data_IF_238833614836
#
_entry.id   IF_238833614836
#
_cell.length_a   1.000
_cell.length_b   1.000
_cell.length_c   1.000
_cell.angle_alpha   90.00
_cell.angle_beta   90.00
_cell.angle_gamma   90.00
#
_symmetry.space_group_name_H-M   'P 1'
#
loop_
_entity.id
_entity.type
_entity.pdbx_description
1 polymer ?
2 non-polymer ?
3 non-polymer ?
4 water ?
#
# COMPACT_ATOMS: atom_id res chain seq x y z
N UNK A 39 12.22 1.49 -26.98
CA UNK A 39 12.63 1.85 -25.59
C UNK A 39 12.60 3.35 -25.36
N UNK A 40 11.52 3.82 -24.74
CA UNK A 40 11.54 5.08 -24.03
C UNK A 40 12.58 5.00 -22.91
N UNK A 41 13.57 5.90 -22.95
CA UNK A 41 14.55 6.05 -21.88
C UNK A 41 13.87 6.79 -20.71
N UNK A 42 14.01 6.24 -19.50
CA UNK A 42 13.41 6.81 -18.30
C UNK A 42 14.48 7.47 -17.42
N UNK A 43 14.33 8.79 -17.26
CA UNK A 43 15.28 9.64 -16.50
C UNK A 43 14.56 10.29 -15.30
N UNK A 44 15.04 10.02 -14.10
CA UNK A 44 14.47 10.72 -12.95
C UNK A 44 15.18 12.02 -12.65
N UNK A 45 14.41 13.08 -12.43
CA UNK A 45 14.96 14.36 -11.99
C UNK A 45 14.85 14.40 -10.49
N UNK A 46 16.01 14.37 -9.84
CA UNK A 46 16.08 14.37 -8.36
C UNK A 46 16.57 15.70 -7.75
N UNK A 47 16.15 15.99 -6.52
CA UNK A 47 16.53 17.25 -5.93
C UNK A 47 15.70 17.60 -4.72
N UNK A 48 16.30 18.42 -3.87
CA UNK A 48 15.65 18.81 -2.61
C UNK A 48 14.38 19.64 -2.93
N UNK A 49 13.58 19.87 -1.90
CA UNK A 49 12.38 20.69 -2.02
C UNK A 49 12.75 22.11 -2.54
N UNK A 50 12.03 22.54 -3.57
CA UNK A 50 12.23 23.85 -4.24
C UNK A 50 13.60 24.05 -4.89
N UNK A 51 14.37 22.97 -5.15
CA UNK A 51 15.61 23.04 -5.92
C UNK A 51 15.36 23.63 -7.33
N UNK A 52 14.17 23.35 -7.90
CA UNK A 52 13.82 23.82 -9.26
C UNK A 52 13.47 22.71 -10.26
N UNK A 53 13.02 21.56 -9.77
CA UNK A 53 12.65 20.45 -10.67
C UNK A 53 11.52 20.76 -11.65
N UNK A 54 10.42 21.35 -11.15
CA UNK A 54 9.29 21.71 -12.02
C UNK A 54 9.76 22.73 -13.04
N UNK A 55 10.50 23.73 -12.58
CA UNK A 55 11.06 24.75 -13.47
C UNK A 55 11.91 24.15 -14.59
N UNK A 56 12.80 23.22 -14.23
CA UNK A 56 13.70 22.59 -15.18
C UNK A 56 12.95 21.74 -16.19
N UNK A 57 12.03 20.94 -15.69
CA UNK A 57 11.30 20.03 -16.51
C UNK A 57 10.29 20.77 -17.42
N UNK A 58 9.67 21.85 -16.94
CA UNK A 58 8.85 22.71 -17.80
C UNK A 58 9.66 23.30 -18.97
N UNK A 59 10.95 23.57 -18.72
CA UNK A 59 11.89 23.99 -19.76
C UNK A 59 12.17 22.85 -20.75
N UNK A 60 12.56 21.68 -20.24
CA UNK A 60 12.96 20.51 -21.06
C UNK A 60 11.85 20.02 -22.00
N UNK A 61 10.64 19.87 -21.46
CA UNK A 61 9.50 19.44 -22.25
C UNK A 61 9.22 20.36 -23.46
N UNK A 62 9.42 21.67 -23.31
CA UNK A 62 9.23 22.63 -24.41
C UNK A 62 10.25 22.51 -25.55
N UNK A 63 11.25 21.62 -25.38
CA UNK A 63 12.40 21.61 -26.27
C UNK A 63 12.35 20.56 -27.39
N UNK A 64 11.89 19.35 -27.07
CA UNK A 64 11.72 18.31 -28.10
C UNK A 64 10.40 17.55 -27.99
N UNK A 65 9.77 17.32 -29.15
CA UNK A 65 8.53 16.54 -29.22
C UNK A 65 8.75 15.13 -28.68
N UNK A 66 10.01 14.68 -28.72
CA UNK A 66 10.41 13.34 -28.27
C UNK A 66 10.63 13.23 -26.74
N UNK A 67 10.52 14.37 -26.04
CA UNK A 67 10.69 14.43 -24.58
C UNK A 67 9.39 14.75 -23.87
N UNK A 68 8.96 13.85 -22.99
CA UNK A 68 7.78 14.08 -22.17
C UNK A 68 8.19 14.01 -20.70
N UNK A 69 7.39 14.65 -19.85
CA UNK A 69 7.67 14.66 -18.43
C UNK A 69 6.55 14.03 -17.62
N UNK A 70 6.87 13.52 -16.44
CA UNK A 70 5.80 13.19 -15.51
C UNK A 70 5.95 13.92 -14.16
N UNK A 71 5.09 14.95 -13.95
CA UNK A 71 5.10 15.81 -12.78
C UNK A 71 4.77 15.02 -11.53
N UNK A 72 5.33 15.45 -10.44
CA UNK A 72 5.00 14.89 -9.16
C UNK A 72 3.54 15.24 -8.87
N UNK A 73 2.72 14.27 -8.38
CA UNK A 73 1.26 14.45 -8.16
C UNK A 73 0.81 15.45 -7.07
N UNK A 74 1.48 16.60 -6.96
CA UNK A 74 1.26 17.55 -5.84
C UNK A 74 -0.20 18.02 -5.65
N UNK A 75 -0.88 18.30 -6.75
CA UNK A 75 -2.27 18.71 -6.71
C UNK A 75 -3.14 17.65 -6.03
N UNK A 76 -2.91 16.39 -6.41
CA UNK A 76 -3.61 15.26 -5.81
C UNK A 76 -3.37 15.20 -4.30
N UNK A 77 -2.16 15.51 -3.86
CA UNK A 77 -1.88 15.44 -2.43
C UNK A 77 -2.47 16.60 -1.66
N UNK A 78 -2.72 17.70 -2.36
CA UNK A 78 -3.27 18.91 -1.73
C UNK A 78 -4.78 18.86 -1.58
N UNK A 79 -5.40 17.97 -2.37
CA UNK A 79 -6.85 17.79 -2.37
C UNK A 79 -7.13 16.32 -2.71
N UNK A 80 -7.21 15.52 -1.66
CA UNK A 80 -7.20 14.06 -1.80
C UNK A 80 -8.38 13.48 -2.60
N UNK A 97 -10.58 19.47 3.96
CA UNK A 97 -10.05 19.73 2.61
C UNK A 97 -9.49 18.45 2.03
N UNK A 98 -8.98 17.59 2.92
CA UNK A 98 -8.21 16.45 2.50
C UNK A 98 -6.92 17.01 1.88
N UNK A 99 -6.25 17.90 2.58
CA UNK A 99 -4.86 18.27 2.26
C UNK A 99 -3.87 17.42 3.06
N UNK A 100 -3.53 16.23 2.56
CA UNK A 100 -2.68 15.30 3.31
C UNK A 100 -1.20 15.81 3.31
N UNK A 101 -0.80 16.59 2.31
CA UNK A 101 0.51 17.30 2.38
C UNK A 101 0.52 18.16 3.66
N UNK A 102 -0.49 19.01 3.81
CA UNK A 102 -0.58 19.87 4.99
C UNK A 102 -0.71 19.08 6.28
N UNK A 103 -1.42 17.96 6.24
CA UNK A 103 -1.66 17.19 7.48
C UNK A 103 -0.30 16.64 7.97
N UNK A 104 0.49 16.14 7.04
CA UNK A 104 1.81 15.65 7.41
C UNK A 104 2.76 16.73 7.97
N UNK A 105 2.82 17.91 7.34
CA UNK A 105 3.67 18.99 7.78
C UNK A 105 3.23 19.50 9.16
N UNK A 106 1.92 19.57 9.36
CA UNK A 106 1.35 20.04 10.65
C UNK A 106 1.55 19.04 11.78
N UNK A 107 1.39 17.75 11.49
CA UNK A 107 1.57 16.72 12.53
C UNK A 107 2.23 15.47 11.93
N UNK A 108 3.55 15.54 11.68
CA UNK A 108 4.27 14.48 10.94
C UNK A 108 4.22 13.13 11.65
N UNK A 109 4.19 13.15 12.98
CA UNK A 109 4.23 11.90 13.73
C UNK A 109 2.87 11.18 13.65
N UNK A 110 1.81 11.92 13.34
CA UNK A 110 0.51 11.31 13.11
C UNK A 110 0.31 10.88 11.63
N UNK A 111 0.78 11.70 10.68
CA UNK A 111 0.43 11.57 9.26
C UNK A 111 1.50 11.15 8.24
N UNK A 112 2.76 11.06 8.65
CA UNK A 112 3.87 10.71 7.75
C UNK A 112 3.67 9.39 7.04
N UNK A 113 3.26 8.35 7.80
CA UNK A 113 3.10 7.00 7.18
C UNK A 113 2.02 7.05 6.13
N UNK A 114 0.86 7.63 6.53
CA UNK A 114 -0.28 7.82 5.64
C UNK A 114 0.15 8.59 4.37
N UNK A 115 0.88 9.68 4.56
CA UNK A 115 1.40 10.45 3.43
C UNK A 115 2.34 9.64 2.53
N UNK A 116 3.28 8.92 3.14
CA UNK A 116 4.23 8.11 2.35
C UNK A 116 3.54 7.11 1.45
N UNK A 117 2.55 6.43 2.01
CA UNK A 117 1.83 5.45 1.23
C UNK A 117 1.10 6.10 0.05
N UNK A 118 0.40 7.20 0.29
CA UNK A 118 -0.35 7.83 -0.80
C UNK A 118 0.57 8.46 -1.85
N UNK A 119 1.63 9.11 -1.37
CA UNK A 119 2.57 9.80 -2.24
C UNK A 119 3.20 8.84 -3.24
N UNK A 120 3.77 7.75 -2.74
CA UNK A 120 4.39 6.74 -3.59
C UNK A 120 3.43 6.09 -4.57
N UNK A 121 2.26 5.70 -4.08
CA UNK A 121 1.21 5.14 -4.94
C UNK A 121 0.85 6.10 -6.05
N UNK A 122 0.56 7.36 -5.69
CA UNK A 122 0.19 8.35 -6.69
C UNK A 122 1.30 8.57 -7.74
N UNK A 123 2.55 8.57 -7.29
CA UNK A 123 3.70 8.69 -8.21
C UNK A 123 3.80 7.48 -9.15
N UNK A 124 3.66 6.26 -8.61
CA UNK A 124 3.72 5.03 -9.42
C UNK A 124 2.64 5.01 -10.51
N UNK A 125 1.40 5.31 -10.11
CA UNK A 125 0.28 5.45 -11.04
C UNK A 125 0.59 6.42 -12.18
N UNK A 126 1.08 7.61 -11.86
CA UNK A 126 1.46 8.58 -12.91
C UNK A 126 2.54 8.09 -13.84
N UNK A 127 3.56 7.48 -13.26
CA UNK A 127 4.71 7.04 -14.05
C UNK A 127 4.31 5.88 -14.98
N UNK A 128 3.54 4.92 -14.46
CA UNK A 128 3.04 3.80 -15.29
C UNK A 128 2.15 4.29 -16.42
N UNK A 129 1.28 5.25 -16.08
CA UNK A 129 0.38 5.84 -17.08
C UNK A 129 1.14 6.49 -18.22
N UNK A 130 2.20 7.23 -17.90
CA UNK A 130 3.02 7.94 -18.89
C UNK A 130 3.71 7.02 -19.89
N UNK A 131 3.97 5.78 -19.49
CA UNK A 131 4.61 4.79 -20.38
C UNK A 131 3.78 4.47 -21.64
N UNK A 132 2.47 4.70 -21.57
CA UNK A 132 1.57 4.51 -22.73
C UNK A 132 1.06 5.84 -23.29
N UNK A 138 7.93 7.92 -31.35
CA UNK A 138 8.94 8.96 -31.53
C UNK A 138 10.34 8.39 -31.86
N UNK A 139 11.21 9.24 -32.39
CA UNK A 139 12.59 8.86 -32.80
C UNK A 139 13.47 8.36 -31.65
N UNK A 140 13.76 9.24 -30.69
CA UNK A 140 14.43 8.87 -29.44
C UNK A 140 13.55 9.38 -28.28
N UNK A 141 12.59 8.54 -27.84
CA UNK A 141 11.74 9.06 -26.77
C UNK A 141 12.45 9.06 -25.41
N UNK A 142 12.24 10.15 -24.66
CA UNK A 142 12.74 10.25 -23.30
C UNK A 142 11.57 10.64 -22.38
N UNK A 143 11.47 9.90 -21.28
CA UNK A 143 10.53 10.23 -20.24
C UNK A 143 11.28 10.73 -19.00
N UNK A 144 11.00 11.95 -18.60
CA UNK A 144 11.61 12.57 -17.43
C UNK A 144 10.61 12.52 -16.28
N UNK A 145 10.96 11.76 -15.23
CA UNK A 145 10.14 11.70 -14.03
C UNK A 145 10.56 12.75 -13.01
N UNK A 146 9.60 13.48 -12.46
CA UNK A 146 9.87 14.29 -11.27
C UNK A 146 9.94 13.40 -10.01
N UNK A 147 11.17 13.16 -9.57
CA UNK A 147 11.51 12.23 -8.47
C UNK A 147 11.12 10.78 -8.80
N UNK A 148 11.40 9.87 -7.88
CA UNK A 148 11.26 8.45 -8.15
C UNK A 148 10.74 7.73 -6.92
N UNK A 149 10.32 6.47 -7.09
CA UNK A 149 9.95 5.66 -5.89
C UNK A 149 11.12 5.54 -4.93
N UNK A 150 12.34 5.66 -5.44
CA UNK A 150 13.53 5.56 -4.58
C UNK A 150 13.73 6.75 -3.65
N UNK A 151 13.49 7.97 -4.16
CA UNK A 151 13.61 9.11 -3.26
C UNK A 151 12.50 9.12 -2.23
N UNK A 152 11.29 8.67 -2.62
CA UNK A 152 10.22 8.49 -1.65
C UNK A 152 10.71 7.69 -0.45
N UNK A 153 11.37 6.57 -0.72
CA UNK A 153 11.74 5.67 0.38
C UNK A 153 13.03 6.05 1.12
N UNK A 154 14.07 6.34 0.35
CA UNK A 154 15.46 6.42 0.84
C UNK A 154 15.85 7.84 1.17
N UNK A 155 15.04 8.80 0.73
CA UNK A 155 15.24 10.17 1.14
C UNK A 155 14.15 10.58 2.14
N UNK A 156 12.89 10.66 1.69
CA UNK A 156 11.84 11.18 2.54
C UNK A 156 11.41 10.24 3.65
N UNK A 157 11.05 9.02 3.29
CA UNK A 157 10.49 8.12 4.33
C UNK A 157 11.57 7.78 5.39
N UNK A 158 12.78 7.52 4.92
CA UNK A 158 13.92 7.21 5.79
C UNK A 158 14.20 8.34 6.78
N UNK A 159 14.24 9.59 6.29
CA UNK A 159 14.44 10.74 7.16
C UNK A 159 13.35 10.84 8.22
N UNK A 160 12.12 10.51 7.81
CA UNK A 160 11.01 10.61 8.72
C UNK A 160 11.16 9.57 9.81
N UNK A 161 11.48 8.34 9.44
CA UNK A 161 11.80 7.29 10.45
C UNK A 161 12.94 7.71 11.38
N UNK A 162 14.04 8.18 10.79
CA UNK A 162 15.19 8.63 11.57
C UNK A 162 14.89 9.76 12.57
N UNK A 163 13.93 10.63 12.22
CA UNK A 163 13.52 11.76 13.07
C UNK A 163 12.38 11.41 14.03
N UNK A 164 11.98 10.14 14.04
CA UNK A 164 10.90 9.65 14.89
C UNK A 164 9.47 10.11 14.57
N UNK A 165 9.25 10.48 13.30
CA UNK A 165 7.93 10.80 12.77
C UNK A 165 7.21 9.56 12.26
N UNK A 166 7.96 8.49 12.04
CA UNK A 166 7.39 7.16 11.88
C UNK A 166 8.03 6.25 12.92
N UNK A 167 7.20 5.48 13.64
CA UNK A 167 7.76 4.46 14.56
C UNK A 167 8.27 3.20 13.83
N UNK A 168 8.78 2.23 14.60
CA UNK A 168 9.40 1.02 14.03
C UNK A 168 8.42 0.19 13.19
N UNK A 169 7.20 0.07 13.69
CA UNK A 169 6.12 -0.66 13.04
C UNK A 169 5.74 0.02 11.72
N UNK A 170 5.51 1.32 11.79
CA UNK A 170 5.14 2.08 10.57
C UNK A 170 6.23 1.91 9.51
N UNK A 171 7.48 2.05 9.93
CA UNK A 171 8.62 1.92 9.04
C UNK A 171 8.72 0.50 8.47
N UNK A 172 8.54 -0.52 9.32
CA UNK A 172 8.49 -1.90 8.85
C UNK A 172 7.40 -2.19 7.79
N UNK A 173 6.17 -1.74 8.09
CA UNK A 173 5.03 -1.88 7.20
C UNK A 173 5.30 -1.16 5.87
N UNK A 174 5.80 0.06 5.96
CA UNK A 174 6.14 0.85 4.79
C UNK A 174 7.14 0.17 3.87
N UNK A 175 8.27 -0.28 4.41
CA UNK A 175 9.33 -0.91 3.59
C UNK A 175 8.81 -2.17 2.91
N UNK A 176 8.00 -2.91 3.66
CA UNK A 176 7.39 -4.15 3.17
C UNK A 176 6.46 -3.88 2.00
N UNK A 177 5.60 -2.86 2.16
CA UNK A 177 4.72 -2.36 1.09
C UNK A 177 5.52 -1.93 -0.17
N UNK A 178 6.53 -1.08 0.05
CA UNK A 178 7.39 -0.54 -1.03
C UNK A 178 8.16 -1.66 -1.76
N UNK A 179 8.79 -2.56 -1.00
CA UNK A 179 9.37 -3.79 -1.55
C UNK A 179 8.41 -4.54 -2.48
N UNK A 180 7.19 -4.80 -2.00
CA UNK A 180 6.15 -5.48 -2.76
C UNK A 180 5.77 -4.77 -4.05
N UNK A 181 5.37 -3.49 -3.96
CA UNK A 181 5.01 -2.66 -5.12
C UNK A 181 6.04 -2.65 -6.24
N UNK A 182 7.31 -2.67 -5.86
CA UNK A 182 8.41 -2.65 -6.81
C UNK A 182 8.74 -3.98 -7.49
N UNK A 183 8.54 -5.09 -6.78
CA UNK A 183 8.61 -6.41 -7.40
C UNK A 183 7.59 -6.55 -8.51
N UNK A 184 6.45 -5.89 -8.36
CA UNK A 184 5.41 -5.95 -9.37
C UNK A 184 5.69 -4.98 -10.53
N UNK A 185 6.44 -3.89 -10.29
CA UNK A 185 6.61 -2.83 -11.30
C UNK A 185 8.01 -2.20 -11.42
N UNK A 186 8.98 -2.73 -10.68
CA UNK A 186 10.36 -2.29 -10.82
C UNK A 186 10.70 -2.26 -12.30
N UNK A 187 10.49 -3.40 -12.97
CA UNK A 187 10.88 -3.60 -14.37
C UNK A 187 10.43 -2.48 -15.33
N UNK A 188 9.17 -2.07 -15.22
CA UNK A 188 8.59 -1.04 -16.12
C UNK A 188 9.17 0.34 -15.87
N UNK A 189 9.49 0.64 -14.61
CA UNK A 189 9.97 1.96 -14.24
C UNK A 189 11.48 2.02 -13.93
N UNK A 190 12.23 1.00 -14.33
CA UNK A 190 13.68 0.95 -14.14
C UNK A 190 14.29 2.16 -14.82
N UNK A 191 15.12 2.90 -14.11
CA UNK A 191 15.66 4.17 -14.62
C UNK A 191 16.92 3.92 -15.44
N UNK A 192 17.03 4.65 -16.54
CA UNK A 192 18.22 4.64 -17.36
C UNK A 192 19.24 5.68 -16.91
N UNK A 193 18.81 6.64 -16.10
CA UNK A 193 19.71 7.71 -15.70
C UNK A 193 19.00 8.59 -14.71
N UNK A 194 19.80 9.39 -14.00
CA UNK A 194 19.29 10.30 -12.99
C UNK A 194 19.91 11.67 -13.24
N UNK A 195 19.07 12.72 -13.29
CA UNK A 195 19.56 14.10 -13.26
C UNK A 195 19.34 14.67 -11.87
N UNK A 196 20.45 15.00 -11.22
CA UNK A 196 20.49 15.56 -9.86
C UNK A 196 20.62 17.08 -9.96
N UNK A 197 19.54 17.78 -9.60
CA UNK A 197 19.57 19.23 -9.52
C UNK A 197 20.03 19.58 -8.11
N UNK A 198 21.29 19.96 -7.99
CA UNK A 198 21.93 20.23 -6.71
C UNK A 198 21.88 21.69 -6.29
N UNK A 199 21.33 21.96 -5.11
CA UNK A 199 21.24 23.33 -4.61
C UNK A 199 21.47 23.25 -3.13
N UNK A 200 21.98 24.32 -2.53
CA UNK A 200 22.24 24.30 -1.08
C UNK A 200 20.93 24.27 -0.30
N UNK A 201 20.95 23.78 0.95
CA UNK A 201 19.78 23.95 1.78
C UNK A 201 19.30 25.40 1.82
N UNK A 202 20.22 26.37 1.83
CA UNK A 202 19.83 27.81 1.99
C UNK A 202 19.10 28.27 0.75
N UNK A 203 19.60 27.85 -0.42
CA UNK A 203 18.94 28.14 -1.68
C UNK A 203 17.51 27.61 -1.67
N UNK A 204 17.35 26.34 -1.24
CA UNK A 204 16.05 25.67 -1.23
C UNK A 204 15.08 26.32 -0.23
N UNK A 205 15.61 26.73 0.90
CA UNK A 205 14.76 27.43 1.88
C UNK A 205 14.24 28.71 1.27
N UNK A 206 15.11 29.45 0.58
CA UNK A 206 14.65 30.71 -0.04
C UNK A 206 13.65 30.50 -1.16
N UNK A 207 13.88 29.46 -1.98
CA UNK A 207 12.93 29.09 -3.03
C UNK A 207 11.58 28.59 -2.48
N UNK A 208 11.59 27.92 -1.34
CA UNK A 208 10.31 27.65 -0.59
C UNK A 208 9.58 28.95 -0.25
N UNK A 209 10.32 29.93 0.27
CA UNK A 209 9.72 31.21 0.65
C UNK A 209 9.12 31.92 -0.55
N UNK A 210 9.86 31.86 -1.66
CA UNK A 210 9.51 32.44 -2.94
C UNK A 210 8.23 31.88 -3.49
N UNK A 211 8.18 30.56 -3.59
CA UNK A 211 7.01 29.82 -4.08
C UNK A 211 5.77 30.01 -3.20
N UNK A 212 6.01 30.06 -1.89
CA UNK A 212 4.97 30.36 -0.92
C UNK A 212 3.82 29.39 -0.75
N UNK A 213 4.04 28.08 -0.99
CA UNK A 213 3.05 27.08 -0.55
C UNK A 213 2.81 27.21 0.94
N UNK A 214 1.56 27.40 1.34
CA UNK A 214 1.21 27.62 2.71
C UNK A 214 1.64 26.44 3.57
N UNK A 215 1.44 25.22 3.08
CA UNK A 215 1.84 24.00 3.86
C UNK A 215 3.34 23.94 4.17
N UNK A 216 4.18 24.62 3.40
CA UNK A 216 5.67 24.45 3.49
C UNK A 216 6.38 25.54 4.31
N UNK A 217 5.62 26.52 4.80
CA UNK A 217 6.24 27.70 5.39
C UNK A 217 6.80 27.48 6.80
N UNK A 218 6.36 26.39 7.45
CA UNK A 218 6.92 25.93 8.74
C UNK A 218 8.23 25.15 8.63
N UNK A 219 8.66 24.84 7.39
CA UNK A 219 9.82 23.97 7.22
C UNK A 219 11.10 24.62 7.72
N UNK A 220 11.79 23.94 8.66
CA UNK A 220 13.09 24.46 9.13
C UNK A 220 14.27 24.08 8.21
N UNK A 221 15.26 24.98 8.18
CA UNK A 221 16.52 24.67 7.48
C UNK A 221 17.05 23.27 7.88
N UNK A 222 16.92 22.89 9.14
CA UNK A 222 17.46 21.59 9.57
C UNK A 222 16.84 20.41 8.87
N UNK A 223 15.56 20.54 8.52
CA UNK A 223 14.84 19.53 7.71
C UNK A 223 15.44 19.43 6.33
N UNK A 224 15.69 20.58 5.71
CA UNK A 224 16.25 20.60 4.34
C UNK A 224 17.66 20.02 4.30
N UNK A 225 18.42 20.33 5.33
CA UNK A 225 19.78 19.78 5.49
C UNK A 225 19.75 18.24 5.51
N UNK A 226 18.89 17.70 6.35
CA UNK A 226 18.73 16.25 6.45
C UNK A 226 18.42 15.62 5.08
N UNK A 227 17.49 16.23 4.32
CA UNK A 227 17.16 15.76 2.96
C UNK A 227 18.31 15.97 2.01
N UNK A 228 19.01 17.11 2.12
CA UNK A 228 20.18 17.38 1.29
C UNK A 228 21.27 16.31 1.47
N UNK A 229 21.52 15.95 2.72
CA UNK A 229 22.59 14.97 3.04
C UNK A 229 22.25 13.65 2.40
N UNK A 230 20.96 13.29 2.45
CA UNK A 230 20.50 12.09 1.72
C UNK A 230 20.73 12.12 0.22
N UNK A 231 20.40 13.24 -0.42
CA UNK A 231 20.67 13.38 -1.87
C UNK A 231 22.15 13.23 -2.12
N UNK A 232 22.96 13.87 -1.28
CA UNK A 232 24.40 13.95 -1.49
C UNK A 232 24.98 12.55 -1.30
N UNK A 233 24.54 11.88 -0.24
CA UNK A 233 25.02 10.53 -0.01
C UNK A 233 24.57 9.54 -1.10
N UNK A 234 23.36 9.70 -1.62
CA UNK A 234 22.87 8.80 -2.65
C UNK A 234 23.54 9.10 -4.00
N UNK A 235 23.54 10.36 -4.41
CA UNK A 235 23.73 10.67 -5.81
C UNK A 235 25.12 11.19 -6.12
N UNK A 236 25.79 11.74 -5.13
CA UNK A 236 27.11 12.34 -5.36
C UNK A 236 28.22 11.45 -4.81
N UNK A 237 28.16 11.14 -3.52
CA UNK A 237 29.11 10.25 -2.87
C UNK A 237 28.85 8.78 -3.23
N UNK A 238 27.59 8.48 -3.54
CA UNK A 238 27.11 7.11 -3.84
C UNK A 238 27.38 6.12 -2.73
N UNK A 239 27.23 6.58 -1.49
CA UNK A 239 27.42 5.79 -0.28
C UNK A 239 26.14 5.23 0.34
N UNK A 240 25.02 5.86 0.05
CA UNK A 240 23.71 5.46 0.58
C UNK A 240 23.33 4.10 -0.02
N UNK A 241 23.13 3.11 0.85
CA UNK A 241 22.75 1.78 0.38
C UNK A 241 21.22 1.66 0.30
N UNK A 242 20.74 1.30 -0.90
CA UNK A 242 19.34 0.94 -1.12
C UNK A 242 19.23 -0.56 -1.40
N UNK A 243 18.00 -1.04 -1.56
CA UNK A 243 17.68 -2.43 -1.81
C UNK A 243 17.66 -2.73 -3.31
N UNK A 244 18.01 -1.74 -4.12
CA UNK A 244 17.92 -1.89 -5.57
C UNK A 244 19.29 -1.66 -6.20
N UNK A 245 20.05 -2.76 -6.32
CA UNK A 245 21.51 -2.69 -6.60
C UNK A 245 21.94 -1.95 -7.84
N UNK A 246 21.08 -1.93 -8.86
CA UNK A 246 21.39 -1.32 -10.17
C UNK A 246 21.55 0.17 -10.05
N UNK A 247 20.91 0.74 -9.04
CA UNK A 247 21.01 2.16 -8.73
C UNK A 247 22.43 2.60 -8.40
N UNK A 248 23.28 1.67 -7.94
CA UNK A 248 24.71 1.97 -7.70
C UNK A 248 25.43 2.35 -8.97
N UNK A 249 25.01 1.80 -10.10
CA UNK A 249 25.73 1.97 -11.35
C UNK A 249 24.96 2.83 -12.36
N UNK A 250 23.78 3.31 -12.00
CA UNK A 250 22.99 4.09 -12.95
C UNK A 250 23.72 5.43 -13.21
N UNK A 251 23.85 5.83 -14.48
CA UNK A 251 24.57 7.09 -14.74
C UNK A 251 23.85 8.27 -14.13
N UNK A 252 24.61 9.20 -13.56
CA UNK A 252 24.05 10.38 -12.90
C UNK A 252 24.66 11.65 -13.47
N UNK A 253 23.82 12.59 -13.88
CA UNK A 253 24.26 13.94 -14.26
C UNK A 253 23.94 14.87 -13.09
N UNK A 254 24.95 15.56 -12.56
CA UNK A 254 24.73 16.49 -11.45
C UNK A 254 24.85 17.89 -11.97
N UNK A 255 23.80 18.68 -11.72
CA UNK A 255 23.74 20.08 -12.15
C UNK A 255 23.60 21.01 -10.96
N UNK A 256 24.49 22.01 -10.93
CA UNK A 256 24.41 23.06 -9.93
C UNK A 256 23.33 24.07 -10.35
N UNK A 257 22.27 24.17 -9.55
CA UNK A 257 21.15 25.07 -9.84
C UNK A 257 20.99 26.10 -8.73
N UNK A 258 22.08 26.44 -8.04
CA UNK A 258 22.06 27.54 -7.05
C UNK A 258 21.81 28.90 -7.72
N UNK A 259 22.30 29.05 -8.94
CA UNK A 259 21.97 30.25 -9.71
C UNK A 259 20.61 30.10 -10.39
N UNK A 260 19.83 31.16 -10.42
CA UNK A 260 18.56 31.17 -11.14
C UNK A 260 18.81 30.81 -12.61
N UNK A 261 18.13 29.78 -13.11
CA UNK A 261 18.36 29.27 -14.47
C UNK A 261 17.18 29.50 -15.38
N UNK A 262 16.10 30.10 -14.86
CA UNK A 262 14.90 30.38 -15.70
C UNK A 262 15.18 31.01 -17.09
N UNK A 263 16.16 31.91 -17.17
CA UNK A 263 16.55 32.56 -18.42
C UNK A 263 18.03 32.35 -18.72
N UNK A 264 18.64 31.43 -17.99
CA UNK A 264 20.07 31.16 -18.11
C UNK A 264 20.20 29.64 -17.99
N UNK A 265 19.67 28.93 -18.98
CA UNK A 265 19.60 27.46 -19.01
C UNK A 265 20.29 26.76 -20.20
N UNK A 266 20.90 27.54 -21.09
CA UNK A 266 21.50 26.95 -22.30
C UNK A 266 22.59 25.98 -21.91
N UNK A 267 23.41 26.35 -20.92
CA UNK A 267 24.48 25.45 -20.44
C UNK A 267 23.90 24.16 -19.84
N UNK A 268 22.93 24.29 -18.93
CA UNK A 268 22.26 23.11 -18.35
C UNK A 268 21.63 22.19 -19.42
N UNK A 269 20.95 22.77 -20.40
CA UNK A 269 20.32 21.97 -21.44
C UNK A 269 21.37 21.29 -22.33
N UNK A 270 22.47 21.99 -22.63
CA UNK A 270 23.61 21.39 -23.34
C UNK A 270 24.11 20.14 -22.60
N UNK A 271 24.25 20.25 -21.27
CA UNK A 271 24.71 19.12 -20.45
C UNK A 271 23.76 17.92 -20.51
N UNK A 272 22.46 18.17 -20.45
CA UNK A 272 21.46 17.08 -20.53
C UNK A 272 21.51 16.30 -21.86
N UNK A 273 21.59 17.02 -22.97
CA UNK A 273 21.66 16.42 -24.31
C UNK A 273 22.89 15.54 -24.43
N UNK A 274 24.03 16.07 -23.99
CA UNK A 274 25.29 15.31 -23.98
C UNK A 274 25.17 14.03 -23.14
N UNK A 275 24.65 14.16 -21.93
CA UNK A 275 24.38 13.04 -21.04
C UNK A 275 23.45 11.99 -21.65
N UNK A 276 22.32 12.42 -22.22
CA UNK A 276 21.37 11.49 -22.84
C UNK A 276 22.01 10.70 -23.98
N UNK A 277 22.89 11.35 -24.74
CA UNK A 277 23.56 10.69 -25.86
C UNK A 277 24.63 9.64 -25.46
N UNK A 278 24.94 9.53 -24.16
CA UNK A 278 25.86 8.54 -23.63
C UNK A 278 25.11 7.29 -23.15
N UNK A 279 23.79 7.39 -23.11
CA UNK A 279 22.94 6.32 -22.61
C UNK A 279 22.60 5.36 -23.74
N UNK B 39 -7.03 -25.17 -13.36
CA UNK B 39 -7.14 -24.05 -12.38
C UNK B 39 -7.79 -24.50 -11.06
N UNK B 40 -7.20 -24.00 -9.98
CA UNK B 40 -7.67 -24.23 -8.63
C UNK B 40 -8.96 -23.43 -8.45
N UNK B 41 -9.97 -24.06 -7.84
CA UNK B 41 -11.14 -23.32 -7.39
C UNK B 41 -10.79 -22.59 -6.08
N UNK B 42 -11.08 -21.29 -6.07
CA UNK B 42 -10.82 -20.45 -4.89
C UNK B 42 -12.12 -20.20 -4.12
N UNK B 43 -12.14 -20.56 -2.83
CA UNK B 43 -13.34 -20.43 -1.99
C UNK B 43 -12.97 -19.61 -0.76
N UNK B 44 -13.64 -18.48 -0.54
CA UNK B 44 -13.39 -17.74 0.72
C UNK B 44 -14.31 -18.25 1.83
N UNK B 45 -13.77 -18.35 3.03
CA UNK B 45 -14.55 -18.63 4.23
C UNK B 45 -14.64 -17.28 4.95
N UNK B 46 -15.87 -16.79 5.05
CA UNK B 46 -16.22 -15.50 5.63
C UNK B 46 -16.97 -15.74 6.92
N UNK B 47 -16.88 -14.78 7.82
CA UNK B 47 -17.58 -14.93 9.09
C UNK B 47 -17.07 -13.91 10.09
N UNK B 48 -17.89 -13.60 11.07
CA UNK B 48 -17.47 -12.68 12.09
C UNK B 48 -16.25 -13.21 12.93
N UNK B 49 -15.72 -12.30 13.75
CA UNK B 49 -14.60 -12.62 14.63
C UNK B 49 -15.00 -13.80 15.55
N UNK B 50 -14.21 -14.86 15.54
CA UNK B 50 -14.41 -16.03 16.42
C UNK B 50 -15.65 -16.87 16.07
N UNK B 51 -16.18 -16.75 14.84
CA UNK B 51 -17.30 -17.57 14.40
C UNK B 51 -16.89 -19.04 14.36
N UNK B 52 -15.60 -19.28 14.06
CA UNK B 52 -15.01 -20.60 13.95
C UNK B 52 -14.40 -20.91 12.61
N UNK B 53 -13.93 -19.89 11.88
CA UNK B 53 -13.30 -20.10 10.56
C UNK B 53 -12.03 -20.94 10.59
N UNK B 54 -11.10 -20.60 11.48
CA UNK B 54 -9.86 -21.39 11.61
C UNK B 54 -10.18 -22.81 12.07
N UNK B 55 -11.05 -22.96 13.06
CA UNK B 55 -11.53 -24.30 13.47
C UNK B 55 -12.05 -25.13 12.26
N UNK B 56 -12.93 -24.51 11.47
CA UNK B 56 -13.56 -25.15 10.33
C UNK B 56 -12.58 -25.54 9.23
N UNK B 57 -11.68 -24.64 8.95
CA UNK B 57 -10.78 -24.79 7.85
C UNK B 57 -9.74 -25.88 8.22
N UNK B 58 -9.43 -26.00 9.51
CA UNK B 58 -8.47 -27.00 9.96
C UNK B 58 -9.06 -28.40 10.02
N UNK B 59 -10.39 -28.49 10.02
CA UNK B 59 -11.12 -29.71 9.75
C UNK B 59 -11.09 -30.06 8.25
N UNK B 60 -11.36 -29.07 7.40
CA UNK B 60 -11.44 -29.30 5.95
C UNK B 60 -10.10 -29.73 5.34
N UNK B 61 -9.00 -29.13 5.78
CA UNK B 61 -7.70 -29.43 5.18
C UNK B 61 -7.27 -30.89 5.41
N UNK B 62 -7.76 -31.51 6.47
CA UNK B 62 -7.45 -32.90 6.81
C UNK B 62 -8.23 -33.90 5.93
N UNK B 63 -9.27 -33.42 5.23
CA UNK B 63 -10.23 -34.29 4.55
C UNK B 63 -9.90 -34.69 3.11
N UNK B 64 -8.90 -34.06 2.50
CA UNK B 64 -8.48 -34.39 1.15
C UNK B 64 -7.15 -33.75 0.76
N UNK B 65 -6.34 -34.48 0.00
CA UNK B 65 -5.05 -33.98 -0.49
C UNK B 65 -5.29 -32.85 -1.45
N UNK B 66 -6.51 -32.80 -1.98
CA UNK B 66 -6.86 -31.82 -2.99
C UNK B 66 -7.27 -30.48 -2.38
N UNK B 67 -7.43 -30.46 -1.06
CA UNK B 67 -7.89 -29.27 -0.32
C UNK B 67 -6.79 -28.69 0.57
N UNK B 68 -6.48 -27.42 0.32
CA UNK B 68 -5.49 -26.67 1.06
C UNK B 68 -6.11 -25.32 1.53
N UNK B 69 -5.51 -24.72 2.55
CA UNK B 69 -6.07 -23.53 3.21
C UNK B 69 -5.05 -22.40 3.27
N UNK B 70 -5.53 -21.14 3.23
CA UNK B 70 -4.66 -19.98 3.43
C UNK B 70 -5.18 -19.28 4.67
N UNK B 71 -4.51 -19.51 5.79
CA UNK B 71 -4.93 -18.88 7.03
C UNK B 71 -4.73 -17.37 6.94
N UNK B 72 -5.51 -16.62 7.71
CA UNK B 72 -5.31 -15.20 7.90
C UNK B 72 -3.94 -15.04 8.58
N UNK B 73 -3.09 -14.09 8.10
CA UNK B 73 -1.75 -13.92 8.69
C UNK B 73 -1.74 -13.24 10.08
N UNK B 74 -2.55 -13.73 11.00
CA UNK B 74 -2.70 -13.12 12.34
C UNK B 74 -1.35 -13.02 13.10
N UNK B 75 -0.49 -14.02 12.92
CA UNK B 75 0.79 -14.03 13.59
C UNK B 75 1.70 -12.93 13.04
N UNK B 76 1.55 -12.58 11.75
CA UNK B 76 2.29 -11.46 11.19
C UNK B 76 1.81 -10.15 11.82
N UNK B 77 0.51 -10.06 12.13
CA UNK B 77 -0.10 -8.82 12.65
C UNK B 77 0.21 -8.61 14.12
N UNK B 78 0.53 -9.70 14.81
CA UNK B 78 0.74 -9.66 16.25
C UNK B 78 2.20 -9.37 16.57
N UNK B 79 3.06 -9.55 15.57
CA UNK B 79 4.47 -9.21 15.67
C UNK B 79 5.00 -8.81 14.30
N UNK B 80 4.98 -7.50 14.06
CA UNK B 80 5.27 -6.93 12.77
C UNK B 80 6.76 -7.08 12.41
N UNK B 81 7.02 -7.77 11.31
CA UNK B 81 8.38 -8.25 11.04
C UNK B 81 9.11 -7.80 9.78
N UNK B 82 8.61 -8.12 8.59
CA UNK B 82 9.37 -7.90 7.32
C UNK B 82 9.80 -9.18 6.60
N UNK B 83 9.84 -9.10 5.27
CA UNK B 83 10.15 -10.22 4.36
C UNK B 83 8.95 -11.13 4.16
N UNK B 97 8.98 -6.80 18.23
CA UNK B 97 8.18 -6.25 17.11
C UNK B 97 6.78 -5.79 17.53
N UNK B 98 6.28 -4.75 16.86
CA UNK B 98 5.01 -4.18 17.14
C UNK B 98 3.84 -5.11 16.90
N UNK B 99 2.87 -5.01 17.79
CA UNK B 99 1.63 -5.75 17.64
C UNK B 99 0.61 -4.78 17.08
N UNK B 100 0.42 -4.77 15.77
CA UNK B 100 -0.39 -3.73 15.13
C UNK B 100 -1.86 -4.08 15.29
N UNK B 101 -2.13 -5.34 15.60
CA UNK B 101 -3.49 -5.78 15.91
C UNK B 101 -3.89 -5.11 17.22
N UNK B 102 -3.02 -5.23 18.21
CA UNK B 102 -3.26 -4.63 19.52
C UNK B 102 -3.28 -3.10 19.43
N UNK B 103 -2.38 -2.53 18.63
CA UNK B 103 -2.36 -1.08 18.40
C UNK B 103 -3.71 -0.54 17.88
N UNK B 104 -4.25 -1.24 16.91
CA UNK B 104 -5.55 -0.89 16.40
C UNK B 104 -6.67 -0.99 17.43
N UNK B 105 -6.76 -2.13 18.13
CA UNK B 105 -7.81 -2.27 19.16
C UNK B 105 -7.69 -1.25 20.25
N UNK B 106 -6.45 -0.94 20.67
CA UNK B 106 -6.26 0.03 21.76
C UNK B 106 -6.56 1.48 21.33
N UNK B 107 -6.26 1.82 20.08
CA UNK B 107 -6.48 3.19 19.58
C UNK B 107 -6.90 3.19 18.11
N UNK B 108 -8.13 2.74 17.82
CA UNK B 108 -8.48 2.56 16.41
C UNK B 108 -8.42 3.84 15.56
N UNK B 109 -8.65 4.99 16.18
CA UNK B 109 -8.72 6.23 15.41
C UNK B 109 -7.32 6.70 15.00
N UNK B 110 -6.28 6.16 15.66
CA UNK B 110 -4.87 6.37 15.28
C UNK B 110 -4.36 5.29 14.30
N UNK B 111 -4.70 4.04 14.58
CA UNK B 111 -4.05 2.90 13.91
C UNK B 111 -4.88 2.11 12.86
N UNK B 112 -6.18 2.43 12.73
CA UNK B 112 -7.02 1.65 11.83
C UNK B 112 -6.56 1.64 10.38
N UNK B 113 -6.20 2.83 9.83
CA UNK B 113 -5.79 2.92 8.40
C UNK B 113 -4.52 2.09 8.17
N UNK B 114 -3.56 2.24 9.08
CA UNK B 114 -2.29 1.53 9.08
C UNK B 114 -2.58 0.04 9.15
N UNK B 115 -3.43 -0.37 10.09
CA UNK B 115 -3.81 -1.79 10.15
C UNK B 115 -4.43 -2.27 8.82
N UNK B 116 -5.35 -1.50 8.25
CA UNK B 116 -6.03 -1.96 7.03
C UNK B 116 -5.07 -2.22 5.88
N UNK B 117 -4.08 -1.33 5.70
CA UNK B 117 -3.17 -1.54 4.57
C UNK B 117 -2.30 -2.76 4.81
N UNK B 118 -1.85 -2.96 6.03
CA UNK B 118 -0.90 -4.03 6.28
C UNK B 118 -1.62 -5.39 6.16
N UNK B 119 -2.83 -5.43 6.72
CA UNK B 119 -3.60 -6.67 6.81
C UNK B 119 -4.03 -7.08 5.42
N UNK B 120 -4.39 -6.10 4.59
CA UNK B 120 -4.80 -6.42 3.25
C UNK B 120 -3.63 -6.88 2.37
N UNK B 121 -2.50 -6.18 2.48
CA UNK B 121 -1.28 -6.60 1.76
C UNK B 121 -0.84 -8.00 2.22
N UNK B 122 -0.81 -8.22 3.52
CA UNK B 122 -0.37 -9.51 4.03
C UNK B 122 -1.30 -10.65 3.56
N UNK B 123 -2.59 -10.36 3.37
CA UNK B 123 -3.58 -11.35 2.98
C UNK B 123 -3.36 -11.71 1.50
N UNK B 124 -3.19 -10.66 0.70
CA UNK B 124 -2.90 -10.77 -0.72
C UNK B 124 -1.63 -11.60 -0.96
N UNK B 125 -0.56 -11.23 -0.29
CA UNK B 125 0.69 -11.98 -0.37
C UNK B 125 0.49 -13.46 -0.02
N UNK B 126 -0.22 -13.72 1.07
CA UNK B 126 -0.44 -15.11 1.52
C UNK B 126 -1.27 -15.91 0.51
N UNK B 127 -2.30 -15.26 -0.04
CA UNK B 127 -3.20 -15.92 -0.97
C UNK B 127 -2.51 -16.18 -2.31
N UNK B 128 -1.71 -15.21 -2.76
CA UNK B 128 -0.95 -15.37 -4.02
C UNK B 128 0.12 -16.48 -3.94
N UNK B 129 0.83 -16.54 -2.81
CA UNK B 129 1.86 -17.56 -2.62
C UNK B 129 1.25 -18.95 -2.61
N UNK B 130 0.03 -19.06 -2.10
CA UNK B 130 -0.75 -20.31 -2.10
C UNK B 130 -1.03 -20.88 -3.49
N UNK B 131 -1.06 -20.03 -4.51
CA UNK B 131 -1.37 -20.47 -5.87
C UNK B 131 -0.25 -21.23 -6.55
N UNK B 132 1.00 -20.84 -6.26
CA UNK B 132 2.19 -21.46 -6.85
C UNK B 132 2.69 -22.63 -5.99
N UNK B 135 -0.76 -26.39 -5.25
CA UNK B 135 -1.56 -27.57 -5.58
C UNK B 135 -1.21 -28.09 -6.97
N UNK B 137 -0.42 -29.85 -9.09
CA UNK B 137 -0.95 -31.09 -9.64
C UNK B 137 -1.78 -31.92 -8.67
N UNK B 138 -3.01 -31.47 -8.40
CA UNK B 138 -4.02 -32.29 -7.74
C UNK B 138 -5.10 -32.47 -8.78
N UNK B 139 -6.08 -33.33 -8.50
CA UNK B 139 -7.10 -33.62 -9.50
C UNK B 139 -8.26 -32.64 -9.49
N UNK B 140 -8.84 -32.45 -8.30
CA UNK B 140 -9.94 -31.52 -8.08
C UNK B 140 -9.49 -30.52 -7.00
N UNK B 141 -8.53 -29.63 -7.34
CA UNK B 141 -7.92 -28.79 -6.29
C UNK B 141 -8.84 -27.66 -5.80
N UNK B 142 -8.93 -27.51 -4.48
CA UNK B 142 -9.72 -26.44 -3.88
C UNK B 142 -8.87 -25.72 -2.85
N UNK B 143 -8.82 -24.40 -2.98
CA UNK B 143 -8.09 -23.58 -2.04
C UNK B 143 -9.09 -22.82 -1.17
N UNK B 144 -9.02 -22.97 0.15
CA UNK B 144 -9.92 -22.24 1.05
C UNK B 144 -9.19 -21.05 1.68
N UNK B 145 -9.63 -19.83 1.33
CA UNK B 145 -9.12 -18.59 1.95
C UNK B 145 -9.86 -18.29 3.23
N UNK B 146 -9.11 -18.02 4.29
CA UNK B 146 -9.72 -17.45 5.49
C UNK B 146 -9.93 -15.94 5.21
N UNK B 147 -11.19 -15.59 4.95
CA UNK B 147 -11.58 -14.25 4.48
C UNK B 147 -10.91 -13.80 3.17
N UNK B 148 -11.25 -12.61 2.72
CA UNK B 148 -10.89 -12.18 1.39
C UNK B 148 -10.54 -10.70 1.40
N UNK B 149 -10.00 -10.22 0.30
CA UNK B 149 -9.78 -8.75 0.19
C UNK B 149 -11.07 -7.92 0.26
N UNK B 150 -12.18 -8.56 -0.12
CA UNK B 150 -13.49 -7.92 -0.05
C UNK B 150 -13.96 -7.72 1.35
N UNK B 151 -13.80 -8.74 2.21
CA UNK B 151 -14.23 -8.49 3.58
C UNK B 151 -13.31 -7.47 4.30
N UNK B 152 -12.01 -7.47 4.00
CA UNK B 152 -11.13 -6.38 4.44
C UNK B 152 -11.74 -4.99 4.16
N UNK B 153 -12.17 -4.77 2.92
CA UNK B 153 -12.68 -3.47 2.52
C UNK B 153 -14.14 -3.24 2.87
N UNK B 154 -14.99 -4.20 2.52
CA UNK B 154 -16.43 -3.94 2.56
C UNK B 154 -17.07 -4.26 3.88
N UNK B 155 -16.35 -4.96 4.77
CA UNK B 155 -16.84 -5.24 6.14
C UNK B 155 -16.00 -4.46 7.13
N UNK B 156 -14.72 -4.82 7.30
CA UNK B 156 -13.89 -4.15 8.28
C UNK B 156 -13.60 -2.67 8.04
N UNK B 157 -13.00 -2.34 6.90
CA UNK B 157 -12.58 -0.95 6.70
C UNK B 157 -13.80 -0.05 6.64
N UNK B 158 -14.83 -0.49 5.93
CA UNK B 158 -16.10 0.26 5.80
C UNK B 158 -16.66 0.57 7.19
N UNK B 159 -16.78 -0.46 8.04
CA UNK B 159 -17.21 -0.22 9.40
C UNK B 159 -16.38 0.78 10.22
N UNK B 160 -15.05 0.74 10.09
CA UNK B 160 -14.21 1.65 10.85
C UNK B 160 -14.39 3.10 10.37
N UNK B 161 -14.60 3.27 9.08
CA UNK B 161 -14.89 4.60 8.53
C UNK B 161 -16.26 5.08 9.01
N UNK B 162 -17.26 4.18 8.99
CA UNK B 162 -18.60 4.49 9.43
C UNK B 162 -18.64 4.85 10.93
N UNK B 163 -17.72 4.27 11.70
CA UNK B 163 -17.65 4.53 13.14
C UNK B 163 -16.67 5.66 13.49
N UNK B 164 -16.17 6.37 12.47
CA UNK B 164 -15.19 7.47 12.61
C UNK B 164 -13.80 7.12 13.15
N UNK B 165 -13.43 5.84 13.04
CA UNK B 165 -12.04 5.42 13.29
C UNK B 165 -11.09 5.76 12.14
N UNK B 166 -11.64 5.91 10.93
CA UNK B 166 -10.87 6.42 9.81
C UNK B 166 -11.58 7.71 9.36
N UNK B 167 -10.82 8.78 9.07
CA UNK B 167 -11.47 9.98 8.51
C UNK B 167 -11.64 9.94 6.98
N UNK B 168 -12.15 11.02 6.39
CA UNK B 168 -12.53 11.02 4.98
C UNK B 168 -11.29 10.84 4.12
N UNK B 169 -10.19 11.45 4.56
CA UNK B 169 -8.90 11.38 3.83
C UNK B 169 -8.38 9.92 3.91
N UNK B 170 -8.30 9.38 5.13
CA UNK B 170 -7.87 7.96 5.32
C UNK B 170 -8.71 7.01 4.42
N UNK B 171 -10.03 7.23 4.43
CA UNK B 171 -10.95 6.36 3.69
C UNK B 171 -10.80 6.46 2.18
N UNK B 172 -10.69 7.70 1.65
CA UNK B 172 -10.33 7.93 0.24
C UNK B 172 -9.03 7.27 -0.14
N UNK B 173 -8.01 7.46 0.71
CA UNK B 173 -6.69 6.91 0.40
C UNK B 173 -6.72 5.36 0.36
N UNK B 174 -7.32 4.77 1.39
CA UNK B 174 -7.50 3.33 1.47
C UNK B 174 -8.21 2.73 0.25
N UNK B 175 -9.36 3.30 -0.12
CA UNK B 175 -10.07 2.86 -1.31
C UNK B 175 -9.24 2.92 -2.58
N UNK B 176 -8.57 4.05 -2.79
CA UNK B 176 -7.69 4.23 -3.94
C UNK B 176 -6.62 3.14 -3.93
N UNK B 177 -6.06 2.89 -2.76
CA UNK B 177 -5.02 1.89 -2.56
C UNK B 177 -5.61 0.49 -2.81
N UNK B 178 -6.76 0.19 -2.21
CA UNK B 178 -7.38 -1.13 -2.39
C UNK B 178 -7.68 -1.41 -3.87
N UNK B 179 -8.27 -0.43 -4.55
CA UNK B 179 -8.53 -0.55 -5.98
C UNK B 179 -7.31 -0.98 -6.73
N UNK B 180 -6.23 -0.21 -6.60
CA UNK B 180 -5.03 -0.46 -7.37
C UNK B 180 -4.43 -1.82 -6.99
N UNK B 181 -4.38 -2.11 -5.70
CA UNK B 181 -3.69 -3.33 -5.25
C UNK B 181 -4.38 -4.57 -5.84
N UNK B 182 -5.70 -4.54 -5.78
CA UNK B 182 -6.55 -5.63 -6.22
C UNK B 182 -6.58 -5.68 -7.75
N UNK B 183 -6.63 -4.52 -8.39
CA UNK B 183 -6.58 -4.42 -9.85
C UNK B 183 -5.25 -4.87 -10.45
N UNK B 184 -4.17 -4.81 -9.67
CA UNK B 184 -2.84 -5.19 -10.13
C UNK B 184 -2.46 -6.61 -9.74
N UNK B 185 -2.87 -7.04 -8.54
CA UNK B 185 -2.38 -8.31 -8.02
C UNK B 185 -3.46 -9.32 -7.62
N UNK B 186 -4.73 -8.94 -7.72
CA UNK B 186 -5.83 -9.79 -7.27
C UNK B 186 -6.53 -10.59 -8.37
N UNK B 187 -6.24 -10.30 -9.64
CA UNK B 187 -6.93 -10.93 -10.77
C UNK B 187 -6.96 -12.46 -10.62
N UNK B 188 -5.86 -13.03 -10.13
CA UNK B 188 -5.78 -14.46 -9.95
C UNK B 188 -6.40 -14.95 -8.64
N UNK B 189 -7.02 -14.04 -7.89
CA UNK B 189 -7.67 -14.34 -6.62
C UNK B 189 -9.20 -14.25 -6.67
N UNK B 190 -9.79 -14.07 -7.86
CA UNK B 190 -11.25 -14.01 -7.98
C UNK B 190 -11.88 -15.28 -7.40
N UNK B 191 -12.95 -15.11 -6.62
CA UNK B 191 -13.55 -16.26 -5.93
C UNK B 191 -14.47 -17.08 -6.83
N UNK B 192 -14.44 -18.40 -6.65
CA UNK B 192 -15.40 -19.29 -7.32
C UNK B 192 -16.60 -19.56 -6.44
N UNK B 193 -16.46 -19.23 -5.17
CA UNK B 193 -17.49 -19.52 -4.20
C UNK B 193 -17.15 -18.93 -2.86
N UNK B 194 -18.18 -18.75 -2.02
CA UNK B 194 -18.00 -18.26 -0.66
C UNK B 194 -18.73 -19.20 0.27
N UNK B 195 -18.06 -19.51 1.38
CA UNK B 195 -18.78 -20.17 2.45
C UNK B 195 -18.87 -19.22 3.65
N UNK B 196 -20.09 -18.98 4.10
CA UNK B 196 -20.37 -18.00 5.16
C UNK B 196 -20.71 -18.80 6.43
N UNK B 197 -19.81 -18.72 7.42
CA UNK B 197 -20.04 -19.35 8.70
C UNK B 197 -20.79 -18.31 9.56
N UNK B 198 -22.07 -18.57 9.74
CA UNK B 198 -22.97 -17.62 10.39
C UNK B 198 -23.18 -17.93 11.86
N UNK B 199 -22.85 -16.96 12.71
CA UNK B 199 -22.94 -17.15 14.17
C UNK B 199 -23.51 -15.88 14.74
N UNK B 200 -24.33 -15.94 15.78
CA UNK B 200 -24.85 -14.67 16.28
C UNK B 200 -23.70 -13.82 16.87
N UNK B 201 -23.90 -12.49 16.95
CA UNK B 201 -22.92 -11.71 17.68
C UNK B 201 -22.63 -12.24 19.11
N UNK B 202 -23.65 -12.71 19.83
CA UNK B 202 -23.47 -13.28 21.20
C UNK B 202 -22.58 -14.52 21.18
N UNK B 203 -22.74 -15.38 20.17
CA UNK B 203 -21.94 -16.60 20.06
C UNK B 203 -20.48 -16.19 19.85
N UNK B 204 -20.27 -15.31 18.88
CA UNK B 204 -18.92 -14.74 18.63
C UNK B 204 -18.25 -14.14 19.88
N UNK B 205 -18.97 -13.29 20.58
CA UNK B 205 -18.42 -12.71 21.78
C UNK B 205 -17.97 -13.78 22.79
N UNK B 206 -18.77 -14.81 23.00
CA UNK B 206 -18.32 -15.84 23.95
C UNK B 206 -17.14 -16.65 23.40
N UNK B 207 -17.12 -16.90 22.09
CA UNK B 207 -15.95 -17.52 21.45
C UNK B 207 -14.68 -16.66 21.50
N UNK B 208 -14.83 -15.34 21.48
CA UNK B 208 -13.69 -14.41 21.72
C UNK B 208 -13.14 -14.66 23.13
N UNK B 209 -14.05 -14.74 24.08
CA UNK B 209 -13.67 -14.96 25.49
C UNK B 209 -13.03 -16.35 25.71
N UNK B 210 -13.57 -17.38 25.07
CA UNK B 210 -13.00 -18.74 25.00
C UNK B 210 -11.56 -18.83 24.44
N UNK B 211 -11.33 -18.23 23.27
CA UNK B 211 -9.99 -18.22 22.66
C UNK B 211 -9.01 -17.37 23.52
N UNK B 212 -9.50 -16.27 24.06
CA UNK B 212 -8.76 -15.45 25.01
C UNK B 212 -7.54 -14.71 24.42
N UNK B 213 -7.60 -14.35 23.14
CA UNK B 213 -6.61 -13.41 22.60
C UNK B 213 -6.63 -12.10 23.42
N UNK B 214 -5.49 -11.75 24.02
CA UNK B 214 -5.39 -10.57 24.85
C UNK B 214 -5.93 -9.31 24.20
N UNK B 215 -5.55 -9.08 22.96
CA UNK B 215 -5.88 -7.79 22.35
C UNK B 215 -7.38 -7.69 21.94
N UNK B 216 -8.12 -8.82 22.02
CA UNK B 216 -9.55 -8.85 21.65
C UNK B 216 -10.52 -8.74 22.84
N UNK B 217 -9.97 -8.73 24.05
CA UNK B 217 -10.81 -8.85 25.25
C UNK B 217 -11.64 -7.62 25.52
N UNK B 218 -11.24 -6.47 24.97
CA UNK B 218 -12.05 -5.25 25.05
C UNK B 218 -13.15 -5.06 24.02
N UNK B 219 -13.30 -6.00 23.09
CA UNK B 219 -14.31 -5.87 22.01
C UNK B 219 -15.72 -5.87 22.59
N UNK B 220 -16.49 -4.78 22.33
CA UNK B 220 -17.90 -4.75 22.78
C UNK B 220 -18.85 -5.49 21.81
N UNK B 221 -19.96 -5.99 22.35
CA UNK B 221 -20.99 -6.65 21.55
C UNK B 221 -21.42 -5.84 20.32
N UNK B 222 -21.57 -4.54 20.54
CA UNK B 222 -21.95 -3.60 19.47
C UNK B 222 -21.03 -3.59 18.24
N UNK B 223 -19.73 -3.74 18.46
CA UNK B 223 -18.79 -3.85 17.38
C UNK B 223 -19.06 -5.10 16.57
N UNK B 224 -19.25 -6.23 17.28
CA UNK B 224 -19.59 -7.52 16.60
C UNK B 224 -20.93 -7.45 15.79
N UNK B 225 -21.89 -6.75 16.35
CA UNK B 225 -23.21 -6.51 15.70
C UNK B 225 -23.03 -5.79 14.36
N UNK B 226 -22.23 -4.72 14.41
CA UNK B 226 -21.94 -3.94 13.21
C UNK B 226 -21.34 -4.83 12.12
N UNK B 227 -20.39 -5.71 12.49
CA UNK B 227 -19.71 -6.59 11.52
C UNK B 227 -20.67 -7.66 11.07
N UNK B 228 -21.50 -8.10 12.00
CA UNK B 228 -22.53 -9.10 11.69
C UNK B 228 -23.48 -8.52 10.65
N UNK B 229 -23.90 -7.29 10.86
CA UNK B 229 -24.85 -6.72 9.91
C UNK B 229 -24.25 -6.66 8.49
N UNK B 230 -22.98 -6.22 8.43
CA UNK B 230 -22.24 -6.18 7.17
C UNK B 230 -22.14 -7.55 6.46
N UNK B 231 -21.89 -8.62 7.21
CA UNK B 231 -21.91 -9.97 6.66
C UNK B 231 -23.29 -10.38 6.10
N UNK B 232 -24.33 -10.17 6.89
CA UNK B 232 -25.71 -10.50 6.51
C UNK B 232 -26.11 -9.76 5.24
N UNK B 233 -25.83 -8.47 5.22
CA UNK B 233 -26.21 -7.61 4.12
C UNK B 233 -25.48 -8.04 2.83
N UNK B 234 -24.19 -8.38 2.94
CA UNK B 234 -23.38 -8.80 1.80
C UNK B 234 -23.71 -10.21 1.28
N UNK B 235 -23.76 -11.18 2.18
CA UNK B 235 -23.79 -12.60 1.81
C UNK B 235 -25.16 -13.25 1.92
N UNK B 236 -26.08 -12.68 2.70
CA UNK B 236 -27.37 -13.33 2.87
C UNK B 236 -28.44 -12.58 2.08
N UNK B 237 -28.59 -11.30 2.42
CA UNK B 237 -29.52 -10.39 1.80
C UNK B 237 -29.02 -9.92 0.45
N UNK B 238 -27.71 -10.04 0.25
CA UNK B 238 -27.05 -9.64 -0.98
C UNK B 238 -27.43 -8.20 -1.40
N UNK B 239 -27.56 -7.33 -0.40
CA UNK B 239 -27.84 -5.89 -0.59
C UNK B 239 -26.62 -4.98 -0.66
N UNK B 240 -25.48 -5.44 -0.13
CA UNK B 240 -24.28 -4.58 0.01
C UNK B 240 -23.63 -4.16 -1.33
N UNK B 242 -20.64 -3.93 -3.88
CA UNK B 242 -19.19 -3.71 -4.02
C UNK B 242 -18.85 -3.06 -5.38
N UNK B 246 -18.45 -9.05 -10.40
CA UNK B 246 -18.70 -10.48 -10.44
C UNK B 246 -19.25 -11.05 -9.12
N UNK B 247 -18.90 -10.42 -7.99
CA UNK B 247 -19.28 -10.93 -6.66
C UNK B 247 -20.80 -11.03 -6.46
N UNK B 248 -21.56 -10.15 -7.11
CA UNK B 248 -23.02 -10.21 -7.06
C UNK B 248 -23.54 -11.60 -7.48
N UNK B 249 -22.70 -12.35 -8.19
CA UNK B 249 -23.05 -13.59 -8.86
C UNK B 249 -22.44 -14.85 -8.19
N UNK B 250 -21.37 -14.67 -7.42
CA UNK B 250 -20.65 -15.82 -6.83
C UNK B 250 -21.61 -16.64 -5.96
N UNK B 251 -21.59 -17.99 -6.12
CA UNK B 251 -22.42 -18.84 -5.25
C UNK B 251 -21.99 -18.76 -3.79
N UNK B 252 -22.97 -18.78 -2.90
CA UNK B 252 -22.71 -18.70 -1.47
C UNK B 252 -23.36 -19.85 -0.74
N UNK B 253 -22.56 -20.54 0.07
CA UNK B 253 -23.09 -21.52 1.00
C UNK B 253 -23.11 -20.91 2.40
N UNK B 254 -24.27 -20.92 3.06
CA UNK B 254 -24.35 -20.36 4.42
C UNK B 254 -24.50 -21.52 5.39
N UNK B 255 -23.59 -21.58 6.35
CA UNK B 255 -23.65 -22.61 7.41
C UNK B 255 -23.90 -21.97 8.75
N UNK B 256 -24.85 -22.52 9.47
CA UNK B 256 -25.14 -22.07 10.85
C UNK B 256 -24.13 -22.75 11.77
N UNK B 257 -23.27 -21.97 12.43
CA UNK B 257 -22.26 -22.55 13.34
C UNK B 257 -22.44 -22.14 14.79
N UNK B 258 -23.68 -21.85 15.20
CA UNK B 258 -23.96 -21.48 16.59
C UNK B 258 -23.73 -22.63 17.55
N UNK B 259 -24.03 -23.83 17.07
CA UNK B 259 -23.74 -25.04 17.81
C UNK B 259 -22.27 -25.36 17.62
N UNK B 260 -21.60 -25.70 18.72
CA UNK B 260 -20.23 -26.18 18.67
C UNK B 260 -20.11 -27.33 17.64
N UNK B 261 -19.16 -27.23 16.72
CA UNK B 261 -19.03 -28.22 15.65
C UNK B 261 -17.70 -28.97 15.68
N UNK B 262 -16.87 -28.70 16.69
CA UNK B 262 -15.51 -29.29 16.76
C UNK B 262 -15.48 -30.82 16.62
N UNK B 263 -16.48 -31.46 17.20
CA UNK B 263 -16.61 -32.89 17.17
C UNK B 263 -17.98 -33.30 16.59
N UNK B 264 -18.62 -32.37 15.87
CA UNK B 264 -19.94 -32.60 15.32
C UNK B 264 -20.08 -31.75 14.04
N UNK B 265 -19.36 -32.17 13.01
CA UNK B 265 -19.19 -31.40 11.79
C UNK B 265 -19.52 -32.19 10.53
N UNK B 266 -19.97 -33.42 10.69
CA UNK B 266 -20.20 -34.27 9.52
C UNK B 266 -21.22 -33.62 8.58
N UNK B 267 -22.30 -33.09 9.14
CA UNK B 267 -23.34 -32.45 8.33
C UNK B 267 -22.85 -31.18 7.61
N UNK B 268 -21.98 -30.42 8.29
CA UNK B 268 -21.40 -29.21 7.67
C UNK B 268 -20.51 -29.61 6.51
N UNK B 269 -19.74 -30.68 6.71
CA UNK B 269 -18.77 -31.11 5.72
C UNK B 269 -19.50 -31.67 4.50
N UNK B 270 -20.62 -32.35 4.72
CA UNK B 270 -21.41 -32.89 3.62
C UNK B 270 -22.01 -31.74 2.77
N UNK B 271 -22.48 -30.67 3.43
CA UNK B 271 -22.94 -29.45 2.74
C UNK B 271 -21.86 -28.80 1.89
N UNK B 272 -20.63 -28.81 2.38
CA UNK B 272 -19.50 -28.23 1.68
C UNK B 272 -19.13 -29.08 0.45
N UNK B 273 -18.99 -30.39 0.65
CA UNK B 273 -18.76 -31.34 -0.46
C UNK B 273 -19.78 -31.13 -1.57
N UNK B 274 -21.06 -31.03 -1.19
CA UNK B 274 -22.13 -30.86 -2.17
C UNK B 274 -22.04 -29.52 -2.89
N UNK B 275 -21.91 -28.45 -2.12
CA UNK B 275 -21.68 -27.13 -2.68
C UNK B 275 -20.50 -27.11 -3.65
N UNK B 276 -19.37 -27.69 -3.27
CA UNK B 276 -18.22 -27.70 -4.17
C UNK B 276 -18.53 -28.45 -5.46
N UNK B 277 -19.36 -29.50 -5.36
CA UNK B 277 -19.72 -30.32 -6.51
C UNK B 277 -20.62 -29.57 -7.53
N UNK B 278 -21.15 -28.41 -7.14
CA UNK B 278 -21.98 -27.58 -8.04
C UNK B 278 -21.22 -26.48 -8.80
N UNK B 279 -19.96 -26.23 -8.45
CA UNK B 279 -19.26 -25.03 -8.95
C UNK B 279 -18.64 -25.24 -10.33
X LIG C 1 12.70 29.32 -9.17
X LIG C 1 13.26 30.51 -9.67
X LIG C 1 14.34 30.50 -10.51
X LIG C 1 14.85 29.28 -10.85
X LIG C 1 14.33 28.06 -10.37
X LIG C 1 13.23 28.12 -9.52
X LIG C 1 12.80 31.56 -9.36
X LIG C 1 15.82 29.25 -11.60
X LIG C 1 11.56 29.37 -8.28
X LIG C 1 10.30 28.74 -8.83
X LIG C 1 9.58 29.67 -9.54
X LIG C 1 9.52 28.35 -7.59
X LIG C 1 10.65 28.02 -6.64
X LIG C 1 11.85 28.66 -7.09
X LIG C 1 8.90 29.49 -7.12
X LIG C 1 10.80 26.49 -6.51
X LIG C 1 11.16 25.94 -7.88
X LIG C 1 10.31 24.69 -8.35
X LIG C 1 8.85 24.63 -8.09
X LIG C 1 10.60 24.34 -9.69
X LIG C 1 11.02 23.54 -7.44
X LIG C 1 10.74 21.93 -7.21
X LIG C 1 9.90 21.43 -8.29
X LIG C 1 10.15 21.80 -5.86
X LIG C 1 12.09 21.40 -7.06
X LIG D 1 7.41 13.54 2.07
X LIG D 1 7.34 14.51 0.07
X LIG D 1 7.55 13.27 -0.50
X LIG D 1 7.68 12.13 0.29
X LIG D 1 7.35 14.81 -2.05
X LIG D 1 7.33 13.85 3.74
X LIG D 1 7.27 14.66 1.37
X LIG D 1 7.25 15.42 -0.88
X LIG D 1 7.57 13.50 -1.82
X LIG D 1 7.87 10.88 -0.18
X LIG D 1 7.58 12.30 1.60
X LIG D 1 6.97 16.82 -0.56
X LIG D 1 8.14 17.79 -0.69
X LIG D 1 7.45 19.05 -1.17
X LIG D 1 7.07 19.75 0.03
X LIG D 1 6.20 18.60 -1.89
X LIG D 1 5.95 17.24 -1.49
X LIG D 1 6.32 18.64 -3.40
X LIG D 1 7.55 18.03 -3.73
X LIG E 1 -14.63 -22.92 18.94
X LIG E 1 -15.25 -23.94 19.69
X LIG E 1 -16.17 -24.75 19.06
X LIG E 1 -16.49 -24.53 17.73
X LIG E 1 -15.90 -23.49 16.98
X LIG E 1 -14.96 -22.69 17.63
X LIG E 1 -14.95 -24.10 20.87
X LIG E 1 -17.32 -25.24 17.17
X LIG E 1 -13.69 -22.05 19.58
X LIG E 1 -12.26 -22.15 19.07
X LIG E 1 -11.56 -23.21 19.69
X LIG E 1 -11.72 -20.80 19.47
X LIG E 1 -12.97 -19.91 19.27
X LIG E 1 -14.11 -20.72 19.31
X LIG E 1 -11.35 -20.79 20.86
X LIG E 1 -12.93 -19.10 17.96
X LIG E 1 -12.89 -20.08 16.87
X LIG E 1 -11.89 -19.73 15.69
X LIG E 1 -10.53 -19.30 16.05
X LIG E 1 -11.86 -20.87 14.79
X LIG E 1 -12.61 -18.46 15.03
X LIG E 1 -12.17 -17.54 13.72
X LIG E 1 -11.09 -18.22 12.98
X LIG E 1 -11.76 -16.24 14.25
X LIG E 1 -13.47 -17.38 13.09
X LIG F 1 -9.74 -5.04 11.12
X LIG F 1 -9.38 -7.31 11.12
X LIG F 1 -9.32 -7.28 9.74
X LIG F 1 -9.48 -6.06 9.08
X LIG F 1 -9.00 -9.33 10.42
X LIG F 1 -10.02 -3.51 11.97
X LIG F 1 -9.58 -6.19 11.80
X LIG F 1 -9.18 -8.55 11.51
X LIG F 1 -9.11 -8.55 9.34
X LIG F 1 -9.47 -5.95 7.74
X LIG F 1 -9.68 -4.95 9.80
X LIG F 1 -9.13 -8.94 12.94
X LIG F 1 -10.37 -9.63 13.52
X LIG F 1 -9.72 -10.56 14.54
X LIG F 1 -9.55 -9.78 15.74
X LIG F 1 -8.33 -10.89 13.98
X LIG F 1 -8.02 -9.82 13.07
X LIG F 1 -8.21 -12.24 13.30
X LIG F 1 -9.25 -12.47 12.32
#
# INVERSE_FOLDING_TARGET
MGSSHHHHHHSGLVPRGSHMATPPKRSSPSFSASSEGTRIKKISIEGNIAAGKSTFVNILKQLSEDWEVVPEPVARWSNVQSTQDEFEELTMSQKNGGNVLQMMYEKPERWSFTFQTYACLSRIRAQLASLNGKLKDAEKPVLFFERSVYSDRYIFASNLYESESMNETEWTIYQDWHDWMNNQFGQSLELDGIIYLQATPETCLHRIYLRGRNEEQGIPLEYLEKLHYKHESWLLHRTLKTNFDYLQEVPILTLDVNEDFKDKYESLVEKVKEFLSTL
MGSSHHHHHHSGLVPRGSHMATPPKRSSPSFSASSEGTRIKKISIEGNIAAGKSTFVNILKQLSEDWEVVPEPVARWSNVQSTQDEFEELTMSQKNGGNVLQMMYEKPERWSFTFQTYACLSRIRAQLASLNGKLKDAEKPVLFFERSVYSDRYIFASNLYESESMNETEWTIYQDWHDWMNNQFGQSLELDGIIYLQATPETCLHRIYLRGRNEEQGIPLEYLEKLHYKHESWLLHRTLKTNFDYLQEVPILTLDVNEDFKDKYESLVEKVKEFLSTL
UDP N1 C2 N3 C4 C5 C6 O2 O4 C1' C2' O2' C3' C4' O4' O3' C5' O5' PA O1A O2A O3A PB O1B O2B O3B
CL9 C2 C4 C5 C6 C8 CL N3 N9 N7 N6 N1 C1' C2' C3' O3' C4' O4' C5' O5'
UDP N1 C2 N3 C4 C5 C6 O2 O4 C1' C2' O2' C3' C4' O4' O3' C5' O5' PA O1A O2A O3A PB O1B O2B O3B
CL9 C2 C4 C5 C6 C8 CL N3 N9 N7 N6 N1 C1' C2' C3' O3' C4' O4' C5' O5'
#
